data_IF_111052609956
#
_entry.id   IF_111052609956
#
_cell.length_a   1.000
_cell.length_b   1.000
_cell.length_c   1.000
_cell.angle_alpha   90.00
_cell.angle_beta   90.00
_cell.angle_gamma   90.00
#
_symmetry.space_group_name_H-M   'P 1'
#
loop_
_entity.id
_entity.type
_entity.pdbx_description
1 polymer ?
#
# COMPACT_ATOMS: atom_id res chain seq x y z
N UNK A 1 9.24 10.93 -3.00
CA UNK A 1 8.83 9.87 -4.16
C UNK A 1 8.12 8.87 -3.86
N UNK A 2 7.62 7.88 -2.78
CA UNK A 2 7.18 7.32 -2.22
C UNK A 2 5.63 7.48 -2.12
N UNK A 3 5.46 8.66 -1.41
CA UNK A 3 3.84 8.91 -1.63
C UNK A 3 2.89 9.57 -3.07
N UNK A 4 3.74 10.34 -4.20
CA UNK A 4 3.67 10.45 -5.32
C UNK A 4 3.03 8.87 -6.05
N UNK A 5 3.95 8.05 -5.92
CA UNK A 5 3.74 6.49 -6.52
C UNK A 5 2.49 5.68 -5.34
N UNK A 6 2.66 5.79 -4.62
CA UNK A 6 1.42 5.50 -3.72
C UNK A 6 -0.02 6.33 -4.32
N UNK A 7 -0.05 7.80 -4.28
CA UNK A 7 -1.45 8.37 -4.82
C UNK A 7 -1.45 8.08 -6.77
N UNK A 8 -0.26 7.66 -6.88
CA UNK A 8 -0.73 6.83 -8.51
C UNK A 8 -1.49 5.90 -8.80
N UNK A 9 -0.46 4.69 -8.18
CA UNK A 9 -0.68 3.38 -7.88
C UNK A 9 -2.40 3.05 -7.21
N UNK A 10 -2.82 4.05 -6.40
CA UNK A 10 -3.93 3.74 -5.55
C UNK A 10 -5.04 4.48 -6.66
N UNK A 11 -4.97 5.48 -7.22
CA UNK A 11 -5.26 5.77 -8.82
C UNK A 11 -5.77 4.95 -9.97
N UNK A 12 -5.04 4.00 -9.82
CA UNK A 12 -5.17 2.84 -10.94
C UNK A 12 -5.62 1.74 -9.81
N UNK A 13 -5.55 1.84 -9.18
CA UNK A 13 -6.18 -0.19 -8.59
C UNK A 13 -7.82 0.85 -8.39
N UNK A 14 -8.03 1.74 -8.27
CA UNK A 14 -9.18 1.71 -7.82
C UNK A 14 -10.04 2.16 -9.52
N UNK A 15 -9.20 2.68 -10.61
CA UNK A 15 -9.95 2.62 -12.10
C UNK A 15 -10.38 0.96 -12.92
N UNK A 16 -9.30 0.03 -12.15
CA UNK A 16 -9.15 -1.13 -12.68
C UNK A 16 -10.22 -2.00 -12.24
N UNK A 17 -10.66 -1.74 -10.95
CA UNK A 17 -11.72 -2.53 -10.70
C UNK A 17 -13.12 -1.56 -11.35
N UNK A 18 -12.86 -0.53 -11.43
CA UNK A 18 -14.32 -0.33 -11.78
C UNK A 18 -14.62 -0.42 -13.51
N UNK A 19 -13.36 -0.76 -13.80
CA UNK A 19 -13.38 -0.81 -15.24
C UNK A 19 -13.54 -3.36 -15.40
N UNK A 20 -13.42 -3.61 -14.31
CA UNK A 20 -13.43 -4.67 -13.87
C UNK A 20 -11.84 -5.48 -14.82
N UNK A 21 -10.73 -4.74 -14.96
CA UNK A 21 -9.78 -5.37 -15.03
C UNK A 21 -8.72 -6.17 -13.90
N UNK A 22 -8.97 -7.47 -14.02
CA UNK A 22 -8.59 -7.97 -12.50
C UNK A 22 -6.89 -8.44 -12.52
N UNK A 23 -6.38 -8.05 -13.76
CA UNK A 23 -5.00 -8.08 -13.93
C UNK A 23 -4.13 -7.26 -13.53
N UNK A 24 -4.84 -6.27 -14.45
CA UNK A 24 -4.13 -4.67 -14.16
C UNK A 24 -4.35 -4.23 -12.54
N UNK A 25 -5.32 -4.84 -11.99
CA UNK A 25 -5.88 -4.44 -10.71
C UNK A 25 -4.71 -5.46 -9.69
N UNK A 26 -4.76 -6.77 -10.32
CA UNK A 26 -3.15 -7.59 -9.30
C UNK A 26 -1.76 -7.03 -9.71
N UNK A 27 -1.45 -6.30 -10.51
CA UNK A 27 -0.29 -5.73 -10.71
C UNK A 27 0.04 -4.80 -10.15
N UNK A 28 -1.35 -3.62 -10.09
CA UNK A 28 -0.93 -2.17 -9.71
C UNK A 28 -1.41 -2.17 -7.91
N UNK A 29 -2.26 -3.43 -7.46
CA UNK A 29 -1.95 -3.50 -6.21
C UNK A 29 -0.38 -3.74 -5.69
N UNK A 30 0.24 -4.71 -6.31
CA UNK A 30 1.12 -5.06 -5.73
C UNK A 30 2.61 -4.20 -5.75
N UNK A 31 2.37 -3.20 -6.55
CA UNK A 31 3.29 -1.76 -7.26
C UNK A 31 2.93 -0.96 -5.63
N UNK A 32 1.44 -0.60 -5.78
CA UNK A 32 1.19 -0.03 -4.33
C UNK A 32 1.76 -0.40 -2.85
N UNK A 33 1.19 -2.08 -2.73
CA UNK A 33 2.17 -2.66 -1.65
C UNK A 33 3.58 -2.41 -1.48
N UNK A 34 4.52 -2.53 -2.53
CA UNK A 34 5.54 -2.19 -2.00
C UNK A 34 6.04 -0.75 -2.25
N UNK A 35 5.42 -0.22 -2.52
CA UNK A 35 5.80 1.32 -2.24
C UNK A 35 5.56 2.22 -0.46
N UNK A 36 4.34 1.51 -0.34
CA UNK A 36 3.47 1.79 1.02
C UNK A 36 4.65 1.15 1.61
N UNK A 37 5.32 -0.02 1.83
CA UNK A 37 6.39 -1.25 2.44
C UNK A 37 7.74 -0.21 2.91
N UNK A 38 8.10 -0.15 1.64
CA UNK A 38 9.19 0.96 1.41
C UNK A 38 9.01 2.03 2.49
N UNK A 39 7.89 3.14 2.22
CA UNK A 39 7.86 4.18 3.02
C UNK A 39 7.44 3.64 4.28
N UNK A 40 7.07 2.78 4.69
CA UNK A 40 6.65 2.07 6.11
C UNK A 40 7.93 1.72 6.37
N UNK A 41 9.28 1.34 5.80
CA UNK A 41 10.23 0.97 6.69
C UNK A 41 11.32 1.99 6.60
N UNK A 42 11.36 3.08 6.02
CA UNK A 42 11.71 4.25 5.73
C UNK A 42 11.65 5.00 7.02
N UNK A 43 10.20 5.18 7.61
CA UNK A 43 9.63 5.86 8.50
C UNK A 43 10.44 5.47 9.97
N UNK A 44 10.50 3.77 9.79
CA UNK A 44 10.84 3.41 11.13
C UNK A 44 12.33 2.89 11.18
N UNK A 45 12.86 3.28 9.99
CA UNK A 45 14.41 3.37 9.95
C UNK A 45 14.93 2.46 9.87
N UNK A 46 14.09 1.08 9.45
CA UNK A 46 14.30 -0.13 8.92
C UNK A 46 14.60 0.14 7.23
N UNK A 47 14.73 -1.74 7.25
CA UNK A 47 15.51 -1.99 5.32
C UNK A 47 15.02 -3.30 5.48
N UNK A 48 14.58 -3.73 3.85
CA UNK A 48 14.12 -4.63 4.12
C UNK A 48 15.19 -5.85 4.48
N UNK A 49 14.20 -6.84 4.78
CA UNK A 49 14.67 -7.98 5.25
C UNK A 49 14.75 -8.94 4.27
N UNK A 50 15.76 -10.18 4.32
CA UNK A 50 14.99 -11.52 3.46
C UNK A 50 13.05 -11.67 3.37
N UNK A 51 12.65 -12.03 2.22
CA UNK A 51 11.05 -11.86 2.27
C UNK A 51 10.99 -13.12 3.39
N UNK A 52 10.95 -14.17 3.90
CA UNK A 52 10.94 -15.25 4.84
C UNK A 52 10.88 -14.65 6.46
N UNK A 53 11.49 -13.57 6.40
CA UNK A 53 12.00 -12.39 7.35
C UNK A 53 11.50 -11.31 7.67
N UNK A 54 10.27 -10.76 6.64
CA UNK A 54 9.66 -9.80 6.44
C UNK A 54 8.09 -9.45 7.27
N UNK A 55 7.76 -10.44 7.28
CA UNK A 55 6.92 -10.54 8.02
C UNK A 55 6.78 -10.46 9.27
N UNK A 56 7.70 -10.96 10.00
CA UNK A 56 8.38 -11.01 11.24
C UNK A 56 8.80 -9.80 11.92
N UNK A 57 9.63 -9.01 11.00
CA UNK A 57 10.16 -7.37 11.25
C UNK A 57 8.57 -6.47 11.13
N UNK A 58 8.06 -6.61 10.46
CA UNK A 58 6.61 -6.02 10.14
C UNK A 58 5.77 -5.89 11.94
N UNK A 59 5.65 -7.05 12.31
CA UNK A 59 4.80 -7.28 13.52
C UNK A 59 5.59 -6.50 14.74
N UNK A 60 7.63 -6.80 14.84
CA UNK A 60 8.18 -6.16 15.66
C UNK A 60 7.48 -4.65 15.76
N UNK A 61 7.89 -4.13 13.99
CA UNK A 61 7.65 -2.81 14.17
C UNK A 61 6.09 -1.82 14.02
N UNK A 62 5.27 -2.88 13.98
CA UNK A 62 3.73 -2.81 14.07
C UNK A 62 2.96 -3.37 13.41
N UNK A 63 2.17 -4.16 14.95
CA UNK A 63 0.97 -5.32 14.71
C UNK A 63 0.18 -5.10 14.12
N UNK A 64 -0.35 -3.76 14.07
CA UNK A 64 -1.55 -3.29 13.34
C UNK A 64 -1.65 -3.19 11.63
N UNK A 65 0.01 -2.61 11.58
CA UNK A 65 0.23 -2.83 9.94
C UNK A 65 0.12 -4.21 9.44
N UNK A 66 1.24 -4.90 9.78
CA UNK A 66 1.64 -6.78 10.09
C UNK A 66 0.18 -7.16 9.45
N UNK A 67 -0.57 -6.96 10.36
CA UNK A 67 -2.06 -8.07 10.74
C UNK A 67 -2.72 -7.39 9.27
N UNK A 68 -2.59 -6.01 8.70
CA UNK A 68 -3.18 -5.18 7.33
C UNK A 68 -2.73 -5.82 6.54
N UNK A 69 -1.52 -6.21 6.36
CA UNK A 69 -0.59 -6.60 5.06
C UNK A 69 -0.49 -8.49 4.69
N UNK A 70 -0.85 -8.93 6.50
CA UNK A 70 -1.02 -10.64 6.10
C UNK A 70 -2.66 -10.52 5.65
N UNK A 71 -3.84 -9.49 6.05
CA UNK A 71 -5.48 -9.40 5.76
C UNK A 71 -5.08 -9.39 4.16
N UNK A 72 -4.28 -9.05 3.83
CA UNK A 72 -4.51 -8.15 2.24
C UNK A 72 -3.46 -9.67 1.43
N UNK A 73 -2.94 -10.17 1.35
CA UNK A 73 -2.33 -11.66 0.84
C UNK A 73 -3.32 -12.72 1.26
N UNK A 74 -4.02 -12.99 2.08
CA UNK A 74 -4.88 -14.13 2.80
C UNK A 74 -6.07 -13.99 1.81
N UNK A 75 -6.72 -12.62 1.71
CA UNK A 75 -7.92 -12.35 0.95
C UNK A 75 -8.22 -12.47 -0.18
N UNK A 76 -9.33 -13.00 -0.88
CA UNK A 76 -9.84 -13.83 -2.04
C UNK A 76 -10.80 -12.87 -3.13
N UNK A 77 -11.68 -12.14 -2.17
CA UNK A 77 -12.54 -11.27 -2.89
C UNK A 77 -11.81 -9.58 -2.96
N UNK A 78 -11.50 -10.02 -4.59
CA UNK A 78 -11.11 -8.66 -5.16
C UNK A 78 -11.57 -7.53 -4.58
N UNK A 79 -12.96 -7.11 -4.15
CA UNK A 79 -13.96 -5.90 -3.90
C UNK A 79 -12.91 -5.61 -2.04
N UNK A 80 -13.17 -6.99 -1.12
CA UNK A 80 -12.63 -7.24 -0.33
C UNK A 80 -10.82 -6.68 0.06
N UNK A 81 -9.90 -6.97 -1.05
CA UNK A 81 -8.78 -6.44 -1.15
C UNK A 81 -8.53 -5.13 -1.19
N UNK A 82 -9.03 -4.31 -2.29
CA UNK A 82 -9.30 -2.92 -2.12
C UNK A 82 -9.85 -2.29 -0.93
N UNK A 83 -10.45 -2.61 -0.20
CA UNK A 83 -10.80 -2.09 1.16
C UNK A 83 -9.60 -2.07 1.89
N UNK A 84 -8.74 -3.65 2.16
CA UNK A 84 -7.56 -3.46 2.45
C UNK A 84 -6.65 -2.58 2.02
N UNK A 85 -6.39 -2.50 0.82
CA UNK A 85 -5.62 -1.34 0.37
C UNK A 85 -5.84 -0.16 0.94
N UNK A 86 -7.32 0.24 0.59
CA UNK A 86 -7.11 1.84 0.85
C UNK A 86 -7.06 2.06 2.61
N UNK A 87 -7.29 1.25 3.44
CA UNK A 87 -7.13 1.01 4.95
C UNK A 87 -5.11 1.34 5.12
N UNK A 88 -4.67 0.46 4.69
CA UNK A 88 -3.32 0.75 3.95
C UNK A 88 -2.45 1.93 3.46
N UNK A 89 -3.54 2.56 2.84
CA UNK A 89 -3.04 3.89 1.89
C UNK A 89 -2.95 4.93 3.10
N UNK A 90 -4.47 4.97 3.66
CA UNK A 90 -4.97 5.69 4.75
C UNK A 90 -3.44 5.66 6.46
N UNK A 91 -3.37 4.58 6.32
CA UNK A 91 -2.64 4.25 7.13
C UNK A 91 -1.20 4.82 7.18
N UNK A 92 -0.67 4.89 5.78
CA UNK A 92 1.01 5.27 6.08
C UNK A 92 0.64 6.71 5.67
N UNK A 93 -0.43 6.92 5.16
CA UNK A 93 -0.59 9.21 5.35
C UNK A 93 -0.22 9.42 6.42
N UNK A 94 -1.61 8.77 7.13
CA UNK A 94 -1.23 9.24 8.56
C UNK A 94 0.41 9.33 9.39
N UNK A 95 1.35 8.07 8.95
CA UNK A 95 2.07 8.21 9.45
C UNK A 95 3.51 9.05 8.95
N UNK A 96 2.70 9.44 7.80
CA UNK A 96 4.07 10.44 6.79
C UNK A 96 3.66 11.60 7.04
N UNK A 97 2.90 11.84 7.55
CA UNK A 97 2.41 13.49 7.74
C UNK A 97 1.25 13.71 6.56
N UNK A 98 0.54 13.00 6.81
CA UNK A 98 -1.04 13.06 5.77
C UNK A 98 -0.49 13.01 3.89
N UNK A 99 -1.67 12.84 3.18
CA UNK A 99 -1.29 12.73 2.01
C UNK A 99 -0.50 13.98 1.21
N UNK A 100 -0.28 13.45 -0.10
CA UNK A 100 0.04 14.84 -0.39
C UNK A 100 -0.64 16.18 -1.10
N UNK A 101 -0.61 17.37 -1.03
CA UNK A 101 -1.01 18.62 -1.67
C UNK A 101 -1.91 18.47 -2.67
N UNK A 102 -3.07 18.66 -3.03
CA UNK A 102 -4.49 18.73 -3.97
C UNK A 102 -3.33 19.38 -5.01
N UNK A 103 -2.77 20.24 -4.44
CA UNK A 103 -2.20 21.21 -5.90
C UNK A 103 -0.96 20.16 -6.31
N UNK A 104 -0.04 19.33 -5.91
CA UNK A 104 0.91 18.93 -6.45
C UNK A 104 0.68 17.51 -7.09
N UNK A 105 -0.88 17.12 -7.26
CA UNK A 105 -0.93 16.52 -8.34
C UNK A 105 -1.17 17.16 -9.81
N UNK A 106 -0.01 16.47 -11.09
CA UNK A 106 -0.36 16.80 -12.03
C UNK A 106 -1.98 16.69 -13.06
N UNK A 107 -2.12 17.66 -13.32
CA UNK A 107 -4.16 18.03 -13.82
C UNK A 107 -3.14 17.02 -15.66
N UNK A 108 -3.62 16.19 -15.34
CA UNK A 108 -4.16 15.18 -17.00
C UNK A 108 -5.08 15.90 -17.54
#
# INVERSE_FOLDING_TARGET
MHKYSIDDFWGEVQRDIKNKDYLSFGLDSQLLINNILELFLKINGAFFRQPNEMMKTLERLDVKFANRMRNFYEESDIRKKKVILKKLVEYIYDKSGGPMPSSWILKN
#
